data_IF_646110038006
#
_entry.id   IF_646110038006
#
_cell.length_a   1.000
_cell.length_b   1.000
_cell.length_c   1.000
_cell.angle_alpha   90.00
_cell.angle_beta   90.00
_cell.angle_gamma   90.00
#
_symmetry.space_group_name_H-M   'P 1'
#
loop_
_entity.id
_entity.type
_entity.pdbx_description
1 polymer ?
#
# COMPACT_ATOMS: atom_id res chain seq x y z
N UNK A 1 -11.57 -10.50 -26.81
CA UNK A 1 -10.33 -10.41 -26.63
C UNK A 1 -10.48 -9.46 -25.52
N UNK A 2 -10.72 -9.65 -24.14
CA UNK A 2 -10.56 -8.61 -22.70
C UNK A 2 -9.03 -8.82 -22.54
N UNK A 3 -8.46 -7.57 -22.90
CA UNK A 3 -7.28 -6.77 -22.37
C UNK A 3 -7.94 -6.39 -21.08
N UNK A 4 -8.60 -7.44 -19.93
CA UNK A 4 -8.51 -7.03 -18.48
C UNK A 4 -7.28 -6.87 -17.82
N UNK A 5 -7.08 -5.21 -17.80
CA UNK A 5 -5.66 -5.10 -17.53
C UNK A 5 -5.41 -5.80 -16.12
N UNK A 6 -4.28 -6.64 -16.31
CA UNK A 6 -3.81 -7.51 -15.08
C UNK A 6 -3.96 -6.36 -13.27
N UNK A 7 -4.07 -5.07 -13.51
CA UNK A 7 -4.60 -4.17 -12.30
C UNK A 7 -5.89 -4.03 -12.26
N UNK A 8 -6.75 -4.43 -12.91
CA UNK A 8 -7.80 -3.81 -12.39
C UNK A 8 -8.72 -4.51 -11.11
N UNK A 9 -7.65 -5.48 -10.32
CA UNK A 9 -7.81 -5.96 -9.13
C UNK A 9 -6.83 -5.74 -8.99
N UNK A 10 -5.29 -4.51 -8.59
CA UNK A 10 -4.57 -4.41 -8.03
C UNK A 10 -4.50 -3.35 -7.51
N UNK A 11 -3.58 -2.91 -6.56
CA UNK A 11 -3.49 -1.39 -6.04
C UNK A 11 -1.86 -1.26 -6.06
N UNK A 12 -1.44 -0.16 -6.24
CA UNK A 12 -0.19 0.04 -6.57
C UNK A 12 0.86 1.53 -5.36
N UNK A 13 1.43 1.35 -5.11
CA UNK A 13 2.15 2.18 -3.93
C UNK A 13 3.11 2.52 -4.98
N UNK A 14 3.32 4.15 -4.77
CA UNK A 14 4.30 4.24 -5.45
C UNK A 14 5.39 4.75 -4.17
N UNK A 15 6.55 4.69 -4.31
CA UNK A 15 7.11 4.45 -2.64
C UNK A 15 9.34 5.08 -3.29
N UNK A 16 9.42 6.52 -3.44
CA UNK A 16 10.59 6.74 -3.39
C UNK A 16 12.15 6.42 -2.88
N UNK A 17 11.52 5.21 -3.47
CA UNK A 17 13.33 4.59 -2.60
C UNK A 17 13.16 3.10 -1.53
N UNK A 18 11.85 3.09 -1.42
CA UNK A 18 11.62 2.11 0.16
C UNK A 18 10.65 0.57 -0.52
N UNK A 19 10.13 1.00 -1.97
CA UNK A 19 9.16 -0.33 -2.52
C UNK A 19 10.24 -1.33 -2.45
N UNK A 20 11.61 -1.73 -2.56
CA UNK A 20 11.86 -2.85 -2.34
C UNK A 20 11.48 -3.65 -0.65
N UNK A 21 11.86 -2.60 -0.02
CA UNK A 21 11.37 -3.11 1.26
C UNK A 21 9.96 -3.46 1.50
N UNK A 22 9.23 -2.60 0.81
CA UNK A 22 7.68 -3.29 0.91
C UNK A 22 7.22 -4.18 0.58
N UNK A 23 8.15 -4.27 -0.58
CA UNK A 23 7.84 -5.80 -2.00
C UNK A 23 8.06 -6.73 -0.89
N UNK A 24 9.42 -7.03 -0.34
CA UNK A 24 9.61 -8.20 0.46
C UNK A 24 8.58 -7.98 2.25
N UNK A 25 8.02 -7.36 2.45
CA UNK A 25 7.25 -7.27 3.59
C UNK A 25 5.50 -7.79 2.83
N UNK A 26 5.22 -7.58 1.86
CA UNK A 26 4.39 -7.97 1.40
C UNK A 26 4.27 -9.48 0.81
N UNK A 27 5.33 -10.04 0.10
CA UNK A 27 5.19 -11.26 -0.42
C UNK A 27 5.08 -11.98 0.43
N UNK A 28 5.32 -12.11 1.37
CA UNK A 28 5.28 -13.54 2.90
C UNK A 28 4.08 -13.59 2.37
N UNK A 29 2.31 -13.39 2.40
CA UNK A 29 1.51 -13.12 2.48
C UNK A 29 0.22 -12.87 1.33
N UNK A 30 1.01 -12.63 0.44
CA UNK A 30 0.41 -11.72 -1.03
C UNK A 30 1.01 -11.84 -2.32
N UNK A 31 0.41 -12.06 -3.60
CA UNK A 31 0.98 -11.88 -4.61
C UNK A 31 1.06 -10.28 -5.22
N UNK A 32 2.10 -10.38 -5.12
CA UNK A 32 3.50 -8.82 -5.10
C UNK A 32 4.22 -9.05 -6.20
N UNK A 33 4.77 -7.62 -6.83
CA UNK A 33 5.26 -8.07 -7.96
C UNK A 33 5.82 -5.91 -7.93
N UNK A 34 7.20 -5.90 -8.32
CA UNK A 34 8.00 -4.82 -8.58
C UNK A 34 7.72 -4.41 -10.05
N UNK A 35 6.76 -2.84 -10.31
CA UNK A 35 6.35 -2.66 -11.52
C UNK A 35 7.00 -1.44 -11.70
N UNK A 36 7.93 -1.01 -13.08
CA UNK A 36 8.62 -0.11 -12.77
C UNK A 36 7.85 1.27 -14.04
N UNK A 37 7.44 2.31 -12.98
CA UNK A 37 6.65 3.19 -14.02
C UNK A 37 7.95 5.02 -14.10
N UNK A 38 7.69 5.22 -15.23
CA UNK A 38 8.22 6.36 -15.35
C UNK A 38 9.30 7.01 -14.35
N UNK A 39 10.41 6.45 -14.38
CA UNK A 39 11.56 6.31 -13.55
C UNK A 39 11.61 5.87 -11.73
N UNK A 40 9.92 5.44 -11.55
CA UNK A 40 10.55 5.29 -10.16
C UNK A 40 9.47 3.69 -9.72
N UNK A 41 10.05 2.84 -8.72
CA UNK A 41 9.93 1.91 -8.51
C UNK A 41 8.76 1.50 -8.20
N UNK A 42 7.28 0.77 -8.22
CA UNK A 42 6.03 0.87 -7.83
C UNK A 42 5.85 -0.50 -6.97
N UNK A 43 5.58 -0.76 -6.14
CA UNK A 43 4.72 -2.08 -5.59
C UNK A 43 3.33 -2.97 -5.72
N UNK A 44 3.44 -3.41 -7.11
CA UNK A 44 1.82 -3.52 -7.17
C UNK A 44 1.40 -4.65 -6.36
N UNK A 45 0.18 -4.71 -5.71
CA UNK A 45 -0.51 -5.69 -4.60
C UNK A 45 -1.70 -5.92 -5.73
N UNK A 46 -1.67 -7.46 -5.84
CA UNK A 46 -2.86 -8.22 -6.29
C UNK A 46 -3.86 -8.16 -4.94
N UNK A 47 -5.54 -7.74 -5.33
CA UNK A 47 -6.27 -7.85 -4.05
C UNK A 47 -7.41 -9.48 -4.48
N UNK A 48 -7.86 -10.19 -3.74
CA UNK A 48 -8.38 -11.11 -3.20
C UNK A 48 -9.80 -10.54 -3.28
N UNK A 49 -10.89 -11.49 -4.10
CA UNK A 49 -11.96 -10.84 -4.04
C UNK A 49 -12.63 -10.93 -2.80
N UNK A 50 -12.71 -10.99 -2.16
CA UNK A 50 -12.69 -11.15 -0.41
C UNK A 50 -12.87 -9.75 -0.22
N UNK A 51 -14.54 -9.10 0.72
CA UNK A 51 -14.75 -7.97 0.84
C UNK A 51 -13.59 -7.61 1.82
N UNK A 52 -13.19 -6.91 1.63
CA UNK A 52 -12.02 -5.85 2.97
C UNK A 52 -11.00 -6.51 2.49
N UNK A 53 -10.26 -7.02 1.52
CA UNK A 53 -8.93 -7.45 1.13
C UNK A 53 -7.85 -5.71 1.18
N UNK A 54 -8.85 -5.29 0.40
CA UNK A 54 -8.27 -3.61 0.42
C UNK A 54 -8.31 -3.21 1.53
N UNK A 55 -8.89 -3.03 2.28
CA UNK A 55 -8.59 -2.35 3.79
C UNK A 55 -7.58 -3.13 4.71
N UNK A 56 -7.21 -4.81 4.42
CA UNK A 56 -6.33 -5.50 4.83
C UNK A 56 -5.15 -4.77 4.37
N UNK A 57 -4.94 -4.60 3.08
CA UNK A 57 -3.52 -4.43 2.65
C UNK A 57 -3.29 -2.89 2.74
N UNK A 58 -4.14 -1.83 2.64
CA UNK A 58 -4.16 -0.14 3.11
C UNK A 58 -4.09 -0.52 4.44
N UNK A 59 -4.29 -1.47 5.42
CA UNK A 59 -3.89 -1.48 7.37
C UNK A 59 -2.06 -1.87 7.36
N UNK A 60 -2.10 -2.75 6.28
CA UNK A 60 -0.92 -3.30 6.56
C UNK A 60 0.01 -1.93 6.12
N UNK A 61 0.16 -1.31 4.54
CA UNK A 61 1.36 -0.40 4.55
C UNK A 61 1.11 0.39 5.01
N UNK A 62 0.04 1.11 5.96
CA UNK A 62 -0.41 1.99 6.77
C UNK A 62 0.62 1.90 7.86
N UNK A 63 0.27 0.89 8.41
CA UNK A 63 1.35 0.21 9.45
C UNK A 63 2.59 0.11 9.03
N UNK A 64 3.23 0.00 8.39
CA UNK A 64 4.92 -0.25 7.67
C UNK A 64 5.24 1.12 7.29
N UNK A 65 4.66 1.92 6.64
CA UNK A 65 4.46 3.95 6.86
C UNK A 65 4.86 3.92 8.09
N UNK A 66 3.98 3.65 9.11
CA UNK A 66 4.23 4.49 10.85
C UNK A 66 5.72 3.46 10.95
N UNK A 67 5.82 2.13 10.80
CA UNK A 67 7.41 1.98 11.59
C UNK A 67 8.30 2.55 10.66
N UNK A 68 8.39 2.78 9.26
CA UNK A 68 9.77 3.12 8.61
C UNK A 68 9.73 4.77 9.12
N UNK A 69 9.10 5.64 9.95
CA UNK A 69 8.84 6.90 9.93
C UNK A 69 8.22 7.82 8.57
N UNK A 70 8.19 7.26 7.66
CA UNK A 70 7.72 7.74 6.37
C UNK A 70 6.17 8.58 6.77
N UNK A 71 6.77 10.01 5.91
CA UNK A 71 5.80 10.57 5.76
C UNK A 71 4.22 10.24 5.53
N UNK A 72 4.27 9.73 4.26
CA UNK A 72 3.15 9.36 3.30
C UNK A 72 3.57 8.34 2.52
N UNK A 73 2.81 7.51 1.81
CA UNK A 73 2.74 6.87 0.38
C UNK A 73 1.62 7.27 -0.82
N UNK A 74 2.22 7.12 -1.41
CA UNK A 74 1.18 7.40 -2.85
C UNK A 74 0.58 5.93 -3.44
N UNK A 75 -0.27 5.99 -3.65
CA UNK A 75 -0.74 4.58 -4.27
C UNK A 75 -2.20 5.11 -4.98
N UNK A 76 -2.13 4.03 -6.20
CA UNK A 76 -3.43 3.97 -7.52
C UNK A 76 -4.09 2.74 -7.02
N UNK A 77 -5.34 3.40 -7.29
CA UNK A 77 -6.66 2.33 -7.46
C UNK A 77 -7.03 2.80 -8.59
N UNK A 78 -7.77 1.32 -9.62
CA UNK A 78 -8.78 1.48 -10.37
C UNK A 78 -8.20 2.91 -11.31
N UNK A 79 -6.89 3.54 -11.52
CA UNK A 79 -6.45 4.56 -12.13
C UNK A 79 -6.64 6.04 -11.65
N UNK A 80 -7.14 5.93 -10.09
CA UNK A 80 -7.33 6.70 -9.28
C UNK A 80 -6.34 6.99 -8.46
N UNK A 81 -5.72 8.30 -8.10
CA UNK A 81 -4.28 8.56 -7.47
C UNK A 81 -4.78 8.80 -5.86
N UNK A 82 -4.27 8.32 -4.81
CA UNK A 82 -4.84 8.51 -3.49
C UNK A 82 -2.97 8.86 -2.53
N UNK A 83 -3.39 9.65 -1.10
CA UNK A 83 -1.99 9.65 -0.42
C UNK A 83 -2.86 8.99 0.72
N UNK A 84 -1.75 8.26 1.33
CA UNK A 84 -1.91 7.81 2.84
C UNK A 84 -0.78 8.37 3.77
N UNK A 85 -1.01 8.83 4.67
CA UNK A 85 -0.42 9.08 5.80
C UNK A 85 -0.46 8.22 6.89
N UNK A 86 0.73 7.64 7.51
CA UNK A 86 0.71 7.13 9.00
C UNK A 86 0.07 8.71 9.85
N UNK A 87 -1.18 7.99 10.40
CA UNK A 87 -1.87 8.11 11.54
C UNK A 87 -0.77 8.42 12.67
N UNK A 88 -0.52 9.52 13.22
CA UNK A 88 0.06 9.47 14.61
C UNK A 88 -0.72 8.62 15.64
N UNK A 89 -0.20 7.32 16.19
CA UNK A 89 -0.79 6.65 17.17
C UNK A 89 -1.04 7.67 18.23
N UNK A 90 -3.00 8.47 18.32
CA UNK A 90 -3.50 9.34 19.44
C UNK A 90 -3.02 8.86 20.22
N UNK A 91 -2.00 9.41 20.98
CA UNK A 91 -1.53 9.40 22.69
C UNK A 91 -2.89 9.30 23.11
N UNK A 92 -3.97 8.40 23.66
CA UNK A 92 -5.01 8.73 24.27
C UNK A 92 -4.64 9.43 25.70
N UNK A 93 -4.95 10.85 25.97
CA UNK A 93 -4.79 11.11 26.95
C UNK A 93 -5.06 10.20 28.01
N UNK A 94 -4.60 9.40 29.06
CA UNK A 94 -5.10 8.62 30.31
C UNK A 94 -6.14 10.09 30.81
N UNK A 95 -7.55 9.79 30.44
CA UNK A 95 -8.17 10.82 31.41
C UNK A 95 -8.09 9.68 32.95
N UNK A 96 -7.48 10.97 33.85
CA UNK A 96 -8.04 10.82 35.01
C UNK A 96 -8.74 11.54 35.14
N UNK A 97 -9.92 10.76 35.82
CA UNK A 97 -11.22 11.56 36.19
C UNK A 97 -12.09 10.42 37.12
#
# INVERSE_FOLDING_TARGET
MHSGNALDNAVLFDLSGEAEELWQRLRADRLVWLEHREGSDSVAVSLRSEPGDLAVVLRAVEAWIAANHLASARFELDGRAYTMSARPVALSPSGLS
#
